data_IF_974771068148
#
_entry.id   IF_974771068148
#
_cell.length_a   1.000
_cell.length_b   1.000
_cell.length_c   1.000
_cell.angle_alpha   90.00
_cell.angle_beta   90.00
_cell.angle_gamma   90.00
#
_symmetry.space_group_name_H-M   'P 1'
#
loop_
_entity.id
_entity.type
_entity.pdbx_description
1 polymer ?
#
# COMPACT_ATOMS: atom_id res chain seq x y z
N UNK A 1 -4.68 -1.27 -3.49
CA UNK A 1 -5.17 -3.02 -2.68
C UNK A 1 -6.24 -3.21 -1.85
N UNK A 2 -6.15 -2.84 -0.78
CA UNK A 2 -7.03 -3.03 0.41
C UNK A 2 -8.29 -2.34 0.11
N UNK A 3 -8.59 -1.26 -0.12
CA UNK A 3 -9.61 -0.63 -1.00
C UNK A 3 -10.45 -1.41 -2.41
N UNK A 4 -9.98 -2.55 -3.05
CA UNK A 4 -10.34 -2.95 -4.13
C UNK A 4 -10.32 -4.46 -3.23
N UNK A 5 -10.27 -4.42 -2.30
CA UNK A 5 -10.50 -6.00 -1.77
C UNK A 5 -9.80 -6.48 -1.27
N UNK A 6 -8.19 -6.76 -1.09
CA UNK A 6 -7.25 -7.17 -0.48
C UNK A 6 -7.08 -7.10 0.85
N UNK A 7 -6.90 -8.39 1.81
CA UNK A 7 -6.54 -8.15 2.96
C UNK A 7 -5.31 -7.76 3.46
N UNK A 8 -4.68 -7.69 2.49
CA UNK A 8 -2.82 -7.06 3.02
C UNK A 8 -2.03 -7.46 1.41
N UNK A 9 -1.15 -6.81 1.31
CA UNK A 9 0.17 -7.13 0.67
C UNK A 9 1.52 -7.42 0.92
N UNK A 10 2.02 -8.16 0.10
CA UNK A 10 3.90 -8.88 0.29
C UNK A 10 4.15 -7.92 -0.45
N UNK A 11 5.82 -7.56 0.44
CA UNK A 11 6.71 -6.64 -0.25
C UNK A 11 8.55 -7.55 -0.48
N UNK A 12 8.17 -7.39 -1.06
CA UNK A 12 9.77 -8.48 -1.57
C UNK A 12 11.04 -7.48 -1.85
N UNK A 13 10.99 -6.50 -3.18
CA UNK A 13 12.38 -6.21 -3.15
C UNK A 13 12.51 -4.97 -2.16
N UNK A 14 11.84 -4.24 -2.17
CA UNK A 14 12.09 -2.87 -1.27
C UNK A 14 12.69 -3.77 0.11
N UNK A 15 12.63 -5.14 0.79
CA UNK A 15 13.32 -5.93 1.99
C UNK A 15 14.55 -6.36 1.43
N UNK A 16 14.52 -6.57 0.48
CA UNK A 16 16.01 -7.40 -0.22
C UNK A 16 16.87 -5.99 -0.58
N UNK A 17 16.34 -4.82 -0.74
CA UNK A 17 17.24 -3.06 -0.81
C UNK A 17 17.46 -2.82 0.11
N UNK A 18 16.62 -2.65 1.12
CA UNK A 18 17.08 -2.49 2.51
C UNK A 18 18.29 -3.46 3.23
N UNK A 19 17.90 -4.47 2.94
CA UNK A 19 18.56 -5.96 3.53
C UNK A 19 20.21 -5.79 3.00
N UNK A 20 20.28 -5.14 1.94
CA UNK A 20 21.47 -4.72 1.20
C UNK A 20 22.19 -3.80 1.80
N UNK A 21 21.59 -2.77 1.50
CA UNK A 21 21.58 -1.34 2.26
C UNK A 21 22.08 -1.35 3.37
N UNK A 22 21.70 -1.72 4.36
CA UNK A 22 22.27 -1.38 5.59
C UNK A 22 22.00 -2.63 6.82
N UNK A 23 21.85 -3.81 6.23
CA UNK A 23 21.20 -5.17 6.38
C UNK A 23 20.39 -4.81 8.03
N UNK A 24 20.00 -5.52 8.73
CA UNK A 24 18.32 -5.27 9.52
C UNK A 24 17.96 -3.90 9.21
N UNK A 25 19.08 -2.80 9.46
CA UNK A 25 18.68 -0.99 9.97
C UNK A 25 18.45 -0.65 8.76
N UNK A 26 18.09 -1.05 7.77
CA UNK A 26 17.47 -0.84 6.10
C UNK A 26 16.49 -1.15 5.80
N UNK A 27 16.11 -2.64 6.13
CA UNK A 27 14.72 -3.12 6.46
C UNK A 27 14.09 -2.69 7.20
N UNK A 28 14.55 -1.85 8.68
CA UNK A 28 13.79 -1.65 9.12
C UNK A 28 13.30 -0.43 8.93
N UNK A 29 14.71 0.64 8.15
CA UNK A 29 13.91 2.23 7.22
C UNK A 29 12.67 1.72 6.66
N UNK A 30 12.96 -0.04 5.28
CA UNK A 30 11.96 0.62 4.35
C UNK A 30 10.59 -0.12 4.90
N UNK A 31 10.56 -0.91 6.34
CA UNK A 31 9.51 -0.76 6.70
C UNK A 31 8.75 0.37 7.50
N UNK A 32 9.66 1.22 7.41
CA UNK A 32 8.91 2.55 8.38
C UNK A 32 8.21 3.36 7.14
N UNK A 33 9.12 3.45 6.14
CA UNK A 33 9.01 4.50 5.38
C UNK A 33 6.92 3.91 4.73
N UNK A 34 7.03 2.57 4.64
CA UNK A 34 5.86 1.84 4.03
C UNK A 34 4.78 2.07 4.86
N UNK A 35 5.19 2.00 6.31
CA UNK A 35 3.83 2.25 7.44
C UNK A 35 3.50 3.75 7.72
N UNK A 36 4.79 4.83 7.44
CA UNK A 36 4.14 5.98 7.05
C UNK A 36 3.74 6.39 6.11
N UNK A 37 4.23 6.25 5.20
CA UNK A 37 3.49 6.73 3.84
C UNK A 37 1.93 5.88 4.00
N UNK A 38 1.39 4.61 4.50
CA UNK A 38 -0.14 4.43 4.50
C UNK A 38 -1.02 4.94 5.65
N UNK A 39 -0.10 5.44 6.62
CA UNK A 39 -1.12 6.01 7.70
C UNK A 39 -1.24 7.81 6.93
N UNK A 40 -0.14 8.63 6.36
CA UNK A 40 -0.26 9.50 6.04
C UNK A 40 -1.55 9.36 4.80
N UNK A 41 -1.41 8.87 3.81
CA UNK A 41 -2.56 8.29 2.66
C UNK A 41 -4.41 7.84 3.53
N UNK A 42 -3.92 7.34 4.43
CA UNK A 42 -4.62 7.11 5.06
C UNK A 42 -5.63 8.46 5.73
N UNK A 43 -4.77 9.07 6.47
CA UNK A 43 -5.17 10.83 7.00
C UNK A 43 -5.62 11.45 5.63
N UNK A 44 -5.25 11.61 4.45
CA UNK A 44 -5.55 12.29 3.44
C UNK A 44 -6.98 12.00 2.87
N UNK A 45 -7.06 10.85 3.11
CA UNK A 45 -8.66 10.21 2.41
C UNK A 45 -9.80 10.38 3.43
N UNK A 46 -9.14 10.88 4.87
CA UNK A 46 -10.21 10.73 5.90
C UNK A 46 -10.43 9.82 6.73
N UNK A 47 -9.66 8.50 6.58
CA UNK A 47 -10.09 7.26 7.33
C UNK A 47 -9.13 7.47 8.33
N UNK A 48 -9.36 6.63 9.41
CA UNK A 48 -8.91 6.09 10.88
C UNK A 48 -8.45 5.13 11.05
N UNK A 49 -9.20 3.69 10.15
CA UNK A 49 -8.59 2.80 10.21
C UNK A 49 -8.61 1.79 8.72
N UNK A 50 -7.96 0.91 8.61
CA UNK A 50 -7.74 -0.07 7.35
C UNK A 50 -8.60 -0.45 7.02
N UNK A 51 -9.53 -0.75 7.72
CA UNK A 51 -10.58 -1.48 7.66
C UNK A 51 -11.64 -0.71 6.81
N UNK A 52 -11.78 0.51 7.07
CA UNK A 52 -12.73 1.42 6.52
C UNK A 52 -11.88 1.66 4.99
N UNK A 53 -10.96 1.24 4.38
CA UNK A 53 -10.52 1.32 3.26
C UNK A 53 -11.49 0.82 2.19
N UNK A 54 -12.40 1.48 0.83
CA UNK A 54 -13.11 0.91 0.06
C UNK A 54 -12.87 1.39 -1.18
N UNK A 55 -13.52 1.04 -1.83
CA UNK A 55 -14.07 1.52 -3.48
C UNK A 55 -14.58 3.00 -3.45
N UNK A 56 -14.85 3.81 -2.33
CA UNK A 56 -15.22 5.15 -2.61
C UNK A 56 -14.44 5.79 -2.29
N UNK A 57 -12.57 5.45 -1.64
CA UNK A 57 -11.51 6.52 -1.48
C UNK A 57 -10.52 6.11 -3.06
N UNK A 58 -11.38 5.41 -4.01
CA UNK A 58 -10.78 5.72 -5.32
C UNK A 58 -11.73 5.86 -6.44
N UNK A 59 -10.91 6.78 -7.29
CA UNK A 59 -11.32 7.31 -8.56
C UNK A 59 -10.81 6.71 -9.31
N UNK A 60 -11.49 5.42 -10.11
CA UNK A 60 -10.79 4.51 -10.98
C UNK A 60 -11.03 5.08 -12.64
N UNK A 61 -10.36 5.30 -13.36
CA UNK A 61 -11.15 5.48 -15.04
C UNK A 61 -11.21 4.02 -15.78
N UNK A 62 -12.39 4.78 -16.61
CA UNK A 62 -12.76 3.77 -16.86
C UNK A 62 -12.30 3.03 -17.97
N UNK A 63 -10.95 3.24 -18.63
CA UNK A 63 -9.96 2.55 -19.04
C UNK A 63 -8.76 1.56 -18.18
N UNK A 64 -9.12 1.72 -16.97
CA UNK A 64 -8.02 0.84 -16.04
C UNK A 64 -8.17 -0.47 -16.01
N UNK A 65 -9.53 -1.07 -16.06
CA UNK A 65 -9.80 -2.63 -16.75
C UNK A 65 -9.27 -3.22 -17.43
N UNK A 66 -8.44 -3.84 -17.82
CA UNK A 66 -8.67 -5.15 -18.80
C UNK A 66 -10.23 -5.62 -19.39
N UNK A 67 -9.80 -6.03 -20.57
CA UNK A 67 -11.69 -7.18 -21.09
C UNK A 67 -11.84 -8.31 -20.21
N UNK A 68 -11.23 -8.17 -18.91
CA UNK A 68 -11.94 -9.66 -18.10
C UNK A 68 -12.52 -8.84 -17.25
N UNK A 69 -13.25 -7.55 -16.69
CA UNK A 69 -13.82 -7.37 -16.05
C UNK A 69 -15.29 -7.30 -16.82
N UNK A 70 -15.57 -8.17 -16.86
CA UNK A 70 -17.24 -8.40 -17.24
C UNK A 70 -17.71 -9.29 -15.90
#
# INVERSE_FOLDING_TARGET
ALALGAKGTMIGRAFVYGLGAMGQKGVTAALQVIQKELDTTMALCGERSVEALGRHNLLIPEDFGGRWQA
#
